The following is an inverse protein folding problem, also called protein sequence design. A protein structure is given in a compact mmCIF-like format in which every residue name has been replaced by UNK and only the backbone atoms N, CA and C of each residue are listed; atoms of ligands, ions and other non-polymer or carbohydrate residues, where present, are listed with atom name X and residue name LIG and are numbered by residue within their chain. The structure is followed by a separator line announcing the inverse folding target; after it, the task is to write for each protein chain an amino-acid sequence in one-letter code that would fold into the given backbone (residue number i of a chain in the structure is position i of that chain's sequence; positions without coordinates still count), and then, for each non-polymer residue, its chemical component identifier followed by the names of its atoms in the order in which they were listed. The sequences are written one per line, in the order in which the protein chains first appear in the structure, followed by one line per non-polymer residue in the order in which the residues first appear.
data_IF_063528482602
#
_entry.id   IF_063528482602
#
_cell.length_a   1.000
_cell.length_b   1.000
_cell.length_c   1.000
_cell.angle_alpha   90.00
_cell.angle_beta   90.00
_cell.angle_gamma   90.00
#
_symmetry.space_group_name_H-M   'P 1'
#
loop_
_entity.id
_entity.type
_entity.pdbx_description
1 polymer ?
#
# COMPACT_ATOMS: atom_id res chain seq x y z
N UNK A 1 -0.16 13.67 -22.90
CA UNK A 1 -0.88 14.47 -21.49
C UNK A 1 0.00 14.29 -20.48
N UNK A 2 0.52 15.39 -19.56
CA UNK A 2 2.07 15.40 -19.10
C UNK A 2 0.98 15.26 -17.18
N UNK A 3 1.86 15.13 -16.51
CA UNK A 3 0.91 14.85 -14.91
C UNK A 3 1.11 16.03 -14.39
N UNK A 4 1.23 17.21 -15.14
CA UNK A 4 0.86 18.89 -14.62
C UNK A 4 -0.51 18.92 -14.97
N UNK A 5 -1.13 18.45 -16.06
CA UNK A 5 -2.40 18.59 -16.65
C UNK A 5 -3.41 17.74 -15.37
N UNK A 6 -2.58 16.65 -14.93
CA UNK A 6 -3.68 15.76 -13.49
C UNK A 6 -3.68 16.65 -12.28
N UNK A 7 -2.86 17.31 -11.87
CA UNK A 7 -2.47 18.21 -10.51
C UNK A 7 -3.85 19.14 -10.57
N UNK A 8 -3.65 20.27 -12.08
CA UNK A 8 -4.60 20.73 -12.59
C UNK A 8 -5.91 20.19 -12.07
N UNK A 9 -6.12 19.18 -12.41
CA UNK A 9 -7.75 18.42 -12.93
C UNK A 9 -8.08 18.00 -11.28
N UNK A 10 -7.12 17.73 -10.69
CA UNK A 10 -7.37 17.50 -9.01
C UNK A 10 -7.48 19.00 -8.71
N UNK A 11 -7.02 19.89 -8.26
CA UNK A 11 -7.38 21.09 -7.63
C UNK A 11 -8.59 21.54 -7.78
N UNK A 12 -8.91 21.72 -9.31
CA UNK A 12 -10.01 22.31 -9.48
C UNK A 12 -11.63 22.36 -9.06
N UNK A 13 -11.56 20.42 -8.70
CA UNK A 13 -12.90 20.18 -8.34
C UNK A 13 -12.93 18.65 -7.65
N UNK A 14 -13.73 18.73 -7.00
CA UNK A 14 -13.95 16.99 -6.21
C UNK A 14 -14.19 16.10 -7.71
N UNK A 15 -13.67 15.44 -7.87
CA UNK A 15 -14.25 14.19 -8.74
C UNK A 15 -15.14 13.40 -8.00
N UNK A 16 -16.00 13.07 -9.30
CA UNK A 16 -16.75 11.94 -9.09
C UNK A 16 -15.95 10.77 -9.40
N UNK A 17 -16.66 9.42 -8.86
CA UNK A 17 -15.86 8.14 -9.06
C UNK A 17 -15.42 7.64 -10.20
N UNK A 18 -16.49 8.16 -11.55
CA UNK A 18 -16.01 7.69 -12.75
C UNK A 18 -15.09 8.80 -12.94
N UNK A 19 -14.89 9.79 -13.03
CA UNK A 19 -13.68 10.60 -13.14
C UNK A 19 -12.53 10.19 -12.41
N UNK A 20 -12.82 9.60 -11.27
CA UNK A 20 -11.40 9.09 -10.82
C UNK A 20 -10.48 8.39 -11.44
N UNK A 21 -11.38 7.03 -12.14
CA UNK A 21 -11.09 6.33 -13.05
C UNK A 21 -10.15 6.44 -13.91
N UNK A 22 -11.31 7.77 -14.90
CA UNK A 22 -10.20 8.89 -15.92
C UNK A 22 -8.93 9.18 -15.62
N UNK A 23 -9.00 9.97 -14.40
CA UNK A 23 -7.99 10.22 -13.98
C UNK A 23 -7.13 9.79 -13.96
N UNK A 24 -7.25 8.68 -13.03
CA UNK A 24 -5.50 7.75 -12.86
C UNK A 24 -5.54 7.01 -13.82
N UNK A 25 -6.13 6.68 -14.87
CA UNK A 25 -5.56 6.05 -16.29
C UNK A 25 -4.95 7.37 -16.76
N UNK A 26 -4.76 8.56 -17.17
CA UNK A 26 -4.27 9.58 -17.42
C UNK A 26 -3.12 9.58 -16.54
N UNK A 27 -3.42 9.39 -15.44
CA UNK A 27 -1.84 9.39 -14.12
C UNK A 27 -0.95 8.48 -14.89
N UNK A 28 -1.52 7.23 -14.73
CA UNK A 28 -0.99 5.84 -15.04
C UNK A 28 -0.01 6.07 -16.24
N UNK A 29 -0.85 6.33 -17.32
CA UNK A 29 -0.12 6.73 -18.48
C UNK A 29 1.02 8.13 -19.01
N UNK A 30 1.03 9.17 -18.11
CA UNK A 30 1.67 10.01 -17.76
C UNK A 30 3.04 9.22 -17.01
N UNK A 31 2.66 8.99 -16.03
CA UNK A 31 3.70 8.01 -15.02
C UNK A 31 4.32 6.98 -15.46
N UNK A 32 4.02 6.18 -16.60
CA UNK A 32 4.61 4.94 -17.42
C UNK A 32 5.34 5.67 -18.53
N UNK A 33 5.42 6.79 -19.53
CA UNK A 33 6.05 7.43 -20.47
C UNK A 33 7.22 8.05 -19.46
N UNK A 34 7.03 8.40 -18.32
CA UNK A 34 8.01 9.58 -17.48
C UNK A 34 9.14 8.76 -17.20
N UNK A 35 8.35 7.58 -16.26
CA UNK A 35 9.32 6.61 -15.71
C UNK A 35 9.03 4.91 -15.85
N UNK A 36 9.31 4.64 -17.27
CA UNK A 36 8.96 3.17 -17.55
C UNK A 36 10.04 2.22 -17.14
N UNK A 37 11.26 2.31 -16.81
CA UNK A 37 12.04 1.77 -15.53
C UNK A 37 11.05 1.23 -14.55
N UNK A 38 10.92 2.28 -13.70
CA UNK A 38 9.79 1.94 -12.14
C UNK A 38 9.19 1.36 -12.63
N UNK A 39 8.30 1.55 -13.14
CA UNK A 39 6.67 1.45 -13.87
C UNK A 39 6.88 -0.34 -14.38
N UNK A 40 7.96 -0.49 -15.20
CA UNK A 40 8.15 -1.94 -15.56
C UNK A 40 8.69 -3.00 -14.01
N UNK A 41 9.88 -2.53 -13.23
CA UNK A 41 10.12 -2.83 -12.40
C UNK A 41 8.90 -3.15 -10.86
N UNK A 42 8.13 -2.79 -10.92
CA UNK A 42 6.98 -2.75 -10.04
C UNK A 42 5.48 -3.78 -10.12
N UNK A 43 5.76 -3.81 -11.82
CA UNK A 43 5.10 -4.75 -12.24
C UNK A 43 5.76 -6.21 -12.40
N UNK A 44 6.87 -6.63 -12.29
CA UNK A 44 7.56 -7.65 -12.31
C UNK A 44 7.64 -7.56 -10.72
N UNK A 45 7.36 -6.91 -9.83
CA UNK A 45 7.52 -7.20 -8.57
C UNK A 45 5.92 -7.25 -8.27
N UNK A 46 5.12 -6.80 -8.60
CA UNK A 46 3.79 -7.80 -8.52
C UNK A 46 3.50 -9.38 -8.73
N UNK A 47 4.04 -9.20 -9.82
CA UNK A 47 4.04 -10.60 -10.86
C UNK A 47 4.71 -11.65 -9.75
N UNK A 48 5.72 -11.26 -9.77
CA UNK A 48 6.61 -12.03 -8.71
C UNK A 48 5.64 -12.14 -7.11
N UNK A 49 5.28 -11.77 -6.52
CA UNK A 49 4.68 -11.19 -5.37
C UNK A 49 3.56 -12.17 -5.42
N UNK A 50 2.84 -12.15 -6.36
CA UNK A 50 1.23 -12.95 -6.53
C UNK A 50 1.81 -14.61 -6.44
N UNK A 51 2.58 -14.58 -7.36
CA UNK A 51 3.24 -16.12 -8.06
C UNK A 51 3.98 -16.59 -6.35
N UNK A 52 4.55 -15.97 -5.60
CA UNK A 52 4.98 -16.60 -4.08
C UNK A 52 4.04 -16.31 -3.27
N UNK A 53 2.73 -15.67 -3.24
CA UNK A 53 1.83 -15.92 -2.78
C UNK A 53 0.60 -16.98 -3.15
N UNK A 54 0.44 -17.25 -4.05
CA UNK A 54 -0.48 -18.17 -4.58
C UNK A 54 0.58 -19.82 -4.43
N UNK A 55 1.92 -19.83 -4.63
CA UNK A 55 2.26 -21.08 -4.51
C UNK A 55 2.65 -21.23 -2.87
N UNK A 56 2.98 -20.01 -2.03
CA UNK A 56 2.92 -20.70 -0.53
C UNK A 56 1.43 -20.96 -0.06
N UNK A 57 0.01 -20.51 -0.69
CA UNK A 57 -0.96 -20.61 -0.09
C UNK A 57 -1.19 -22.44 -0.38
N UNK A 58 -0.40 -23.02 -1.37
CA UNK A 58 -1.19 -23.74 -1.56
C UNK A 58 0.61 -25.23 -1.41
N UNK A 59 1.23 -24.19 -0.85
CA UNK A 59 2.38 -25.29 -0.30
C UNK A 59 2.16 -24.98 1.40
N UNK A 60 1.25 -25.43 1.85
CA UNK A 60 0.84 -25.29 3.25
C UNK A 60 1.39 -26.41 4.12
N UNK A 61 2.57 -25.96 4.82
CA UNK A 61 3.10 -27.19 5.41
C UNK A 61 2.42 -28.08 6.51
N UNK A 62 1.37 -27.25 7.33
CA UNK A 62 0.74 -28.21 8.18
C UNK A 62 -0.20 -29.40 7.51
N UNK A 63 -0.78 -28.94 6.16
CA UNK A 63 -1.68 -29.77 5.55
C UNK A 63 -0.75 -30.31 4.73
N UNK A 64 0.57 -30.15 4.14
CA UNK A 64 1.27 -31.52 3.46
C UNK A 64 1.97 -32.32 4.63
N UNK A 65 2.47 -31.89 5.96
CA UNK A 65 2.72 -32.71 7.34
C UNK A 65 1.27 -33.75 7.44
N UNK A 66 0.48 -33.03 7.33
CA UNK A 66 -0.86 -34.36 7.71
C UNK A 66 -1.02 -35.25 6.99
N UNK A 67 -1.39 -34.80 5.40
CA UNK A 67 -1.56 -36.35 4.24
C UNK A 67 -0.18 -37.00 4.15
N UNK A 68 0.85 -37.00 5.12
CA UNK A 68 2.13 -37.89 4.82
C UNK A 68 2.72 -37.67 3.38
N UNK A 69 3.29 -36.16 2.85
CA UNK A 69 3.80 -35.71 1.90
C UNK A 69 5.40 -36.00 2.41
N UNK A 70 5.83 -36.07 1.04
CA UNK A 70 7.66 -36.54 1.16
C UNK A 70 8.50 -35.51 1.89
N UNK A 71 9.58 -35.64 2.77
CA UNK A 71 10.30 -34.86 3.06
C UNK A 71 10.93 -33.50 2.03
N UNK A 72 10.92 -33.63 0.81
CA UNK A 72 11.45 -33.16 -0.28
C UNK A 72 9.97 -31.48 -0.50
N UNK A 73 8.67 -32.43 -0.59
CA UNK A 73 7.87 -31.08 -0.11
C UNK A 73 7.74 -30.42 0.56
N UNK A 74 8.07 -30.81 1.75
CA UNK A 74 7.90 -30.24 3.09
C UNK A 74 9.52 -29.27 3.02
N UNK A 75 10.09 -29.71 2.76
CA UNK A 75 11.57 -28.69 2.54
C UNK A 75 10.93 -27.63 1.49
N UNK A 76 10.33 -27.80 0.12
CA UNK A 76 10.18 -26.31 -0.34
C UNK A 76 9.05 -25.42 0.51
N UNK A 77 7.98 -26.30 1.01
CA UNK A 77 7.05 -25.55 1.82
C UNK A 77 7.66 -24.16 2.24
N UNK A 78 9.00 -25.27 3.35
CA UNK A 78 9.58 -24.17 4.16
C UNK A 78 10.21 -22.86 3.71
N UNK A 79 10.77 -23.29 1.66
CA UNK A 79 11.61 -22.31 1.42
C UNK A 79 10.46 -21.12 1.10
N UNK A 80 9.49 -21.41 0.88
CA UNK A 80 8.25 -20.88 0.12
C UNK A 80 8.02 -19.79 0.98
N UNK A 81 7.76 -20.56 2.43
CA UNK A 81 7.04 -19.49 3.72
C UNK A 81 8.26 -18.58 3.83
N UNK A 82 9.23 -19.12 3.76
CA UNK A 82 10.53 -17.98 4.02
C UNK A 82 10.44 -16.74 3.41
N UNK A 83 10.36 -17.41 1.35
CA UNK A 83 10.34 -16.39 0.37
C UNK A 83 8.94 -15.55 0.91
N UNK A 84 8.33 -15.90 1.21
CA UNK A 84 6.55 -14.73 1.58
C UNK A 84 6.87 -14.02 2.63
N UNK A 85 7.42 -14.37 3.41
CA UNK A 85 8.01 -13.59 4.71
C UNK A 85 9.24 -12.54 4.28
N UNK A 86 9.95 -12.70 3.43
CA UNK A 86 10.82 -12.04 3.10
C UNK A 86 10.10 -10.63 1.89
N UNK A 87 9.11 -11.60 1.20
CA UNK A 87 8.60 -10.68 0.11
C UNK A 87 7.49 -9.62 0.61
N UNK A 88 6.94 -9.78 1.60
CA UNK A 88 6.30 -9.50 2.14
C UNK A 88 6.23 -8.03 3.21
N UNK A 89 7.64 -8.72 3.71
CA UNK A 89 8.57 -7.43 4.28
C UNK A 89 8.92 -6.09 3.42
N UNK A 90 9.76 -6.39 2.46
CA UNK A 90 9.96 -5.96 0.88
C UNK A 90 8.72 -5.08 0.52
N UNK A 91 7.99 -5.78 0.41
CA UNK A 91 6.42 -5.15 -0.17
C UNK A 91 6.10 -3.57 0.38
N UNK A 92 6.07 -3.31 1.79
CA UNK A 92 6.12 -2.41 2.21
C UNK A 92 7.08 -1.53 1.70
N UNK A 93 8.01 -1.28 2.20
CA UNK A 93 9.01 -0.51 1.22
C UNK A 93 8.90 0.14 -0.28
N UNK A 94 8.80 -1.19 -0.62
CA UNK A 94 8.00 -1.05 -2.55
C UNK A 94 6.96 -0.17 -2.69
N UNK A 95 5.84 -0.46 -2.42
CA UNK A 95 4.56 0.13 -2.07
C UNK A 95 4.99 1.65 -1.52
N UNK A 96 5.41 1.56 -0.58
CA UNK A 96 5.15 3.15 0.28
C UNK A 96 6.68 3.61 -0.80
N UNK A 97 7.23 3.40 -1.33
CA UNK A 97 7.82 3.88 -2.51
C UNK A 97 7.12 4.56 -3.56
N UNK A 98 6.69 3.38 -4.23
CA UNK A 98 5.84 3.89 -5.24
C UNK A 98 4.78 5.07 -4.85
N UNK A 99 4.15 5.01 -3.76
CA UNK A 99 2.83 6.06 -3.57
C UNK A 99 3.38 7.12 -3.49
N UNK A 100 4.68 7.52 -2.68
CA UNK A 100 5.48 9.19 -2.66
C UNK A 100 6.15 9.33 -3.93
N UNK A 101 6.45 8.34 -4.89
CA UNK A 101 6.84 9.09 -5.88
C UNK A 101 5.71 9.36 -7.06
N UNK A 102 4.63 8.52 -7.32
CA UNK A 102 3.49 9.22 -7.72
C UNK A 102 3.05 10.04 -7.15
N UNK A 103 3.25 10.32 -6.61
CA UNK A 103 2.54 11.83 -5.85
C UNK A 103 3.23 12.56 -5.89
N UNK A 104 4.46 12.67 -5.81
CA UNK A 104 5.73 13.42 -5.78
C UNK A 104 5.77 14.27 -7.99
N UNK A 105 5.63 13.33 -8.51
CA UNK A 105 5.71 13.41 -10.01
C UNK A 105 4.43 13.94 -10.33
N UNK A 106 3.38 13.76 -10.30
CA UNK A 106 1.83 15.05 -9.89
C UNK A 106 2.46 16.17 -9.54
N UNK A 107 2.45 16.13 -8.30
CA UNK A 107 2.91 17.66 -7.88
C UNK A 107 3.69 18.41 -8.63
N UNK A 108 4.96 18.18 -9.71
CA UNK A 108 6.16 18.60 -10.12
C UNK A 108 7.45 18.65 -9.24
N UNK A 109 6.91 17.74 -8.07
CA UNK A 109 8.19 17.52 -7.13
C UNK A 109 9.13 16.32 -7.11
N UNK A 110 9.26 15.35 -8.33
CA UNK A 110 9.63 14.18 -8.17
C UNK A 110 11.19 14.10 -7.59
N UNK A 111 11.77 15.10 -7.64
CA UNK A 111 13.24 14.67 -7.22
C UNK A 111 13.07 15.11 -5.86
N UNK A 112 12.58 15.53 -4.88
CA UNK A 112 12.39 15.53 -3.76
C UNK A 112 12.13 14.21 -2.69
N UNK A 113 12.83 13.02 -3.03
CA UNK A 113 12.40 11.62 -2.47
C UNK A 113 13.45 11.68 -0.88
N UNK A 114 12.82 12.03 -0.01
CA UNK A 114 13.66 12.00 1.36
C UNK A 114 13.71 10.00 1.61
N UNK A 115 14.47 9.07 0.29
CA UNK A 115 14.38 7.58 0.84
C UNK A 115 14.72 7.42 2.44
N UNK A 116 15.60 7.86 3.26
CA UNK A 116 15.93 7.35 4.01
C UNK A 116 15.00 7.32 5.30
N UNK A 117 13.99 8.52 5.37
CA UNK A 117 13.14 8.78 6.15
C UNK A 117 11.73 8.01 5.54
N UNK A 118 11.34 7.32 4.36
CA UNK A 118 10.92 6.28 3.85
C UNK A 118 10.63 5.24 4.47
N UNK A 119 12.43 4.75 4.32
CA UNK A 119 12.72 3.68 4.71
C UNK A 119 12.44 3.60 6.02
N UNK A 120 12.56 4.09 7.06
CA UNK A 120 12.37 3.98 8.51
C UNK A 120 11.17 3.68 8.72
N UNK A 121 10.35 4.59 8.30
CA UNK A 121 8.97 5.12 8.08
C UNK A 121 8.11 3.62 7.89
N UNK A 122 8.76 2.85 7.34
CA UNK A 122 8.70 1.10 6.44
C UNK A 122 8.91 0.61 6.97
N UNK A 123 9.98 0.65 7.98
CA UNK A 123 10.44 -0.60 8.78
C UNK A 123 9.51 -0.19 10.46
N UNK A 124 9.62 1.03 10.84
CA UNK A 124 8.84 0.61 12.03
C UNK A 124 7.22 -0.13 11.78
N UNK A 125 6.65 0.36 10.46
CA UNK A 125 5.60 -0.36 10.16
C UNK A 125 5.79 -1.81 9.57
N UNK A 126 6.42 -2.18 9.34
CA UNK A 126 6.74 -3.52 8.87
C UNK A 126 6.98 -4.41 10.22
N UNK A 127 7.87 -3.96 11.30
CA UNK A 127 8.28 -4.57 12.85
C UNK A 127 6.80 -4.51 13.08
N UNK A 128 5.78 -3.74 13.64
CA UNK A 128 4.65 -3.54 14.05
C UNK A 128 4.02 -5.14 13.31
N UNK A 129 3.99 -5.21 12.11
CA UNK A 129 3.27 -6.20 11.40
C UNK A 129 3.70 -7.64 11.84
N UNK A 130 5.36 -7.27 12.07
CA UNK A 130 5.83 -9.27 12.09
C UNK A 130 5.83 -8.88 13.93
N UNK A 131 5.16 -8.18 14.74
CA UNK A 131 4.78 -8.56 16.38
C UNK A 131 3.51 -9.08 16.14
N UNK A 132 2.84 -8.38 15.61
CA UNK A 132 1.43 -8.66 15.30
C UNK A 132 1.64 -9.93 14.94
N UNK A 133 1.98 -10.31 14.03
CA UNK A 133 1.70 -12.19 13.45
C UNK A 133 2.46 -12.87 14.36
N UNK A 134 3.61 -12.17 15.06
CA UNK A 134 4.20 -13.81 16.35
C UNK A 134 2.78 -13.92 17.46
N UNK A 135 2.37 -12.68 18.00
CA UNK A 135 1.50 -12.95 18.59
C UNK A 135 0.12 -13.40 17.99
N UNK A 136 -0.09 -13.54 17.04
CA UNK A 136 -1.29 -14.11 16.22
C UNK A 136 -1.03 -15.09 15.97
N UNK A 137 -0.18 -15.77 15.60
CA UNK A 137 0.40 -17.53 15.78
C UNK A 137 0.06 -17.85 17.12
N UNK A 138 0.61 -17.67 17.76
CA UNK A 138 0.54 -18.26 19.24
C UNK A 138 -0.76 -18.09 20.11
N UNK A 139 -1.82 -17.34 19.70
CA UNK A 139 -2.84 -17.03 20.34
C UNK A 139 -4.19 -18.09 19.60
N UNK A 140 -3.87 -18.26 18.45
CA UNK A 140 -4.28 -19.50 17.40
C UNK A 140 -4.28 -20.33 17.84
N UNK A 141 -2.99 -21.08 18.85
CA UNK A 141 -3.14 -22.85 19.10
C UNK A 141 -4.18 -22.88 20.24
N UNK A 142 -4.83 -22.12 20.27
CA UNK A 142 -5.54 -22.40 22.24
C UNK A 142 -7.41 -21.80 21.79
N UNK A 143 -8.46 -22.46 22.41
CA UNK A 143 -9.50 -22.13 21.61
C UNK A 143 -9.61 -20.44 22.23
N UNK A 144 -9.42 -20.41 23.42
CA UNK A 144 -9.68 -19.03 24.10
C UNK A 144 -9.05 -17.70 23.05
N UNK A 145 -7.70 -18.42 22.67
CA UNK A 145 -7.08 -17.27 22.07
C UNK A 145 -7.55 -17.19 20.46
N UNK A 146 -7.90 -18.62 20.07
CA UNK A 146 -8.89 -17.96 18.92
C UNK A 146 -10.06 -16.95 18.55
N UNK A 147 -10.61 -17.05 19.97
CA UNK A 147 -11.54 -16.58 20.15
C UNK A 147 -11.56 -14.73 20.42
N UNK A 148 -10.10 -14.55 21.39
CA UNK A 148 -10.02 -13.64 21.27
C UNK A 148 -9.44 -12.93 20.10
N UNK A 149 -8.83 -13.49 18.93
CA UNK A 149 -8.21 -13.17 18.16
C UNK A 149 -9.84 -12.79 17.17
N UNK A 150 -10.45 -13.36 16.52
CA UNK A 150 -11.45 -13.15 16.19
C UNK A 150 -12.62 -11.60 16.38
N UNK A 151 -12.35 -11.28 17.93
CA UNK A 151 -12.57 -10.49 18.76
C UNK A 151 -11.84 -8.75 18.23
N UNK A 152 -10.29 -9.19 18.58
CA UNK A 152 -9.25 -8.33 18.07
C UNK A 152 -9.53 -8.15 16.82
N UNK A 153 -9.44 -9.06 15.73
CA UNK A 153 -9.84 -8.87 14.18
C UNK A 153 -11.03 -7.97 13.78
N UNK A 154 -12.38 -7.79 14.83
CA UNK A 154 -13.24 -7.13 14.58
C UNK A 154 -13.03 -5.75 14.51
N UNK A 155 -12.11 -5.45 15.74
CA UNK A 155 -12.06 -4.45 16.40
C UNK A 155 -11.46 -3.71 15.47
N UNK A 156 -10.29 -4.52 15.07
CA UNK A 156 -9.09 -3.68 14.40
C UNK A 156 -9.78 -3.58 13.09
N UNK A 157 -10.87 -4.22 12.53
CA UNK A 157 -11.84 -3.95 11.15
C UNK A 157 -12.36 -2.74 11.43
N UNK A 158 -13.20 -2.42 12.57
CA UNK A 158 -13.99 -1.19 12.46
C UNK A 158 -13.18 0.06 13.03
N UNK A 159 -11.45 -0.19 13.33
CA UNK A 159 -10.88 0.99 13.51
C UNK A 159 -10.20 1.33 11.98
N UNK A 160 -10.32 0.27 11.18
CA UNK A 160 -9.28 0.40 10.02
C UNK A 160 -10.53 1.25 9.19
N UNK A 161 -11.83 0.78 8.90
CA UNK A 161 -12.97 1.15 8.17
C UNK A 161 -13.49 2.85 8.89
N UNK A 162 -13.03 3.22 10.31
CA UNK A 162 -12.50 4.27 10.95
C UNK A 162 -12.33 5.47 10.25
N UNK A 163 -10.56 4.78 10.45
CA UNK A 163 -9.62 6.12 10.63
C UNK A 163 -8.53 5.83 9.62
N UNK A 164 -8.65 4.35 8.63
CA UNK A 164 -7.35 4.25 7.98
C UNK A 164 -7.81 4.52 6.39
N UNK A 165 -8.62 5.36 5.92
CA UNK A 165 -9.21 5.60 4.60
C UNK A 165 -8.06 6.29 3.58
N UNK A 166 -7.44 6.98 4.28
CA UNK A 166 -5.97 8.09 3.60
C UNK A 166 -4.71 7.63 4.60
N UNK A 167 -4.76 6.85 5.21
CA UNK A 167 -3.61 6.08 5.45
C UNK A 167 -2.07 5.91 4.50
N UNK A 168 -2.15 6.13 3.51
CA UNK A 168 -1.15 6.42 2.75
C UNK A 168 -0.24 7.86 2.74
N UNK A 169 -1.16 8.72 3.25
CA UNK A 169 -0.57 9.91 3.81
C UNK A 169 0.98 9.55 4.63
N UNK A 170 0.84 8.80 5.62
CA UNK A 170 1.96 8.12 6.00
C UNK A 170 3.11 7.98 5.65
N UNK A 171 3.10 7.22 4.20
CA UNK A 171 3.88 7.48 3.08
C UNK A 171 4.20 8.73 2.46
N UNK A 172 3.55 9.52 1.80
CA UNK A 172 3.51 10.54 0.87
C UNK A 172 3.91 11.89 1.57
N UNK A 173 3.65 12.12 3.07
CA UNK A 173 3.59 13.15 3.65
C UNK A 173 4.71 12.78 4.37
N UNK A 174 4.98 13.77 5.51
CA UNK A 174 6.08 13.68 6.17
C UNK A 174 6.04 13.96 8.07
N UNK A 175 4.54 12.84 7.84
CA UNK A 175 4.03 12.83 9.31
C UNK A 175 4.52 11.84 10.10
N UNK A 176 4.09 11.82 11.68
CA UNK A 176 5.07 10.74 12.25
C UNK A 176 3.72 9.54 11.63
N UNK A 177 3.92 8.31 12.95
CA UNK A 177 2.72 7.50 12.72
C UNK A 177 0.99 7.95 13.07
N UNK A 178 0.82 8.30 14.58
CA UNK A 178 0.02 8.91 14.80
C UNK A 178 -0.64 9.95 14.45
N UNK A 179 0.11 11.08 13.98
CA UNK A 179 -0.16 12.43 13.22
C UNK A 179 -0.25 11.61 11.55
N UNK A 180 -0.14 10.92 11.38
CA UNK A 180 -0.42 10.19 9.69
C UNK A 180 -2.34 9.69 10.42
N UNK A 181 -2.48 9.34 11.33
CA UNK A 181 -3.67 8.38 11.90
C UNK A 181 -5.08 9.86 11.81
N UNK A 182 -4.40 10.67 12.30
CA UNK A 182 -5.43 11.63 12.93
C UNK A 182 -5.93 12.56 11.73
N UNK A 183 -4.38 12.62 10.68
CA UNK A 183 -4.75 13.35 9.05
C UNK A 183 -5.72 12.34 8.35
N UNK A 184 -5.40 11.01 8.53
CA UNK A 184 -6.23 10.18 7.72
C UNK A 184 -7.89 10.72 8.44
N UNK A 185 -8.10 10.49 10.01
CA UNK A 185 -9.46 10.52 10.16
C UNK A 185 -9.75 12.01 9.61
N UNK A 186 -8.94 13.42 10.00
CA UNK A 186 -9.58 14.49 9.02
C UNK A 186 -10.07 14.39 7.99
N UNK A 187 -9.55 13.70 6.99
CA UNK A 187 -9.52 13.29 5.67
C UNK A 187 -10.83 12.69 5.45
N UNK A 188 -10.79 11.88 6.34
CA UNK A 188 -12.10 10.69 5.81
C UNK A 188 -13.25 11.27 6.30
N UNK A 189 -13.70 12.38 6.80
CA UNK A 189 -14.66 13.11 7.48
C UNK A 189 -15.35 13.63 6.07
N UNK A 190 -16.93 13.10 5.68
CA UNK A 190 -17.21 13.38 4.70
C UNK A 190 -16.56 12.99 3.67
N UNK A 191 -15.51 12.64 3.38
CA UNK A 191 -15.07 11.63 1.93
C UNK A 191 -15.22 10.51 1.95
N UNK A 192 -15.25 9.65 2.92
CA UNK A 192 -15.24 8.06 3.11
C UNK A 192 -15.24 7.58 1.90
N UNK A 193 -16.92 8.05 1.30
CA UNK A 193 -17.08 7.16 -0.10
C UNK A 193 -16.26 7.22 -1.29
N UNK A 194 -15.55 8.62 -1.48
CA UNK A 194 -14.57 8.56 -2.48
C UNK A 194 -13.53 8.38 -2.52
N UNK A 195 -13.17 6.89 -1.46
CA UNK A 195 -12.29 6.45 -1.92
C UNK A 195 -12.78 4.67 -1.73
N UNK A 196 -14.08 4.57 -1.16
CA UNK A 196 -14.40 3.30 -0.70
C UNK A 196 -15.05 2.88 -2.43
N UNK A 197 -16.00 3.85 -3.10
CA UNK A 197 -16.76 3.87 -3.91
C UNK A 197 -16.11 3.08 -5.32
N UNK A 198 -14.38 3.59 -5.55
CA UNK A 198 -14.15 3.35 -6.98
C UNK A 198 -12.79 1.76 -6.05
N UNK A 199 -13.04 1.49 -4.75
CA UNK A 199 -12.39 0.34 -4.45
C UNK A 199 -12.88 -0.51 -4.44
N UNK A 200 -14.67 -0.56 -4.58
CA UNK A 200 -15.62 -1.45 -3.94
C UNK A 200 -15.77 -1.52 -5.59
N UNK A 201 -15.42 -1.09 -6.72
CA UNK A 201 -15.61 -1.36 -8.21
C UNK A 201 -14.64 -2.50 -8.63
N UNK A 202 -13.32 -2.05 -8.11
CA UNK A 202 -11.76 -2.74 -8.70
C UNK A 202 -12.04 -3.94 -7.92
N UNK A 203 -12.68 -4.05 -6.57
CA UNK A 203 -13.03 -5.30 -5.77
C UNK A 203 -13.84 -6.38 -6.56
N UNK A 204 -14.60 -5.84 -6.82
CA UNK A 204 -16.18 -6.85 -7.41
C UNK A 204 -15.55 -6.92 -9.22
N UNK A 205 -14.85 -6.30 -9.68
CA UNK A 205 -14.28 -6.48 -10.81
C UNK A 205 -13.41 -7.20 -10.45
N UNK A 206 -12.33 -7.91 -9.75
CA UNK A 206 -11.33 -8.76 -9.42
C UNK A 206 -12.32 -10.40 -9.16
N UNK A 207 -13.04 -9.64 -8.44
CA UNK A 207 -14.22 -10.86 -7.65
C UNK A 207 -14.72 -11.83 -8.89
N UNK A 208 -15.54 -10.99 -10.02
CA UNK A 208 -16.19 -11.69 -11.09
C UNK A 208 -14.98 -12.23 -11.92
N UNK A 209 -13.54 -11.47 -11.95
CA UNK A 209 -12.73 -12.31 -13.24
C UNK A 209 -12.18 -12.98 -12.47
N UNK A 210 -11.89 -13.68 -11.12
CA UNK A 210 -11.51 -15.06 -10.45
C UNK A 210 -12.69 -15.90 -10.86
N UNK A 211 -13.94 -15.92 -10.42
CA UNK A 211 -15.05 -16.21 -11.19
C UNK A 211 -14.90 -16.93 -12.01
N UNK A 212 -14.95 -15.81 -13.18
CA UNK A 212 -14.66 -16.42 -14.92
C UNK A 212 -13.26 -17.63 -14.87
N UNK A 213 -12.38 -16.81 -14.61
CA UNK A 213 -11.26 -17.45 -14.73
C UNK A 213 -11.02 -19.28 -14.26
N UNK A 214 -12.59 -19.12 -13.01
CA UNK A 214 -12.04 -20.65 -12.17
C UNK A 214 -12.99 -21.40 -13.46
N UNK A 215 -14.50 -20.78 -13.61
CA UNK A 215 -15.20 -21.43 -14.68
C UNK A 215 -14.55 -21.68 -15.97
N UNK A 216 -13.84 -21.11 -16.56
CA UNK A 216 -12.67 -21.02 -17.76
C UNK A 216 -12.13 -22.17 -17.77
N UNK A 217 -11.13 -22.08 -16.44
CA UNK A 217 -10.32 -23.72 -16.19
C UNK A 217 -11.20 -25.23 -16.32
N UNK A 218 -12.43 -25.25 -16.18
CA UNK A 218 -13.19 -26.03 -15.88
C UNK A 218 -13.67 -26.47 -17.29
N UNK A 219 -14.05 -25.48 -17.57
CA UNK A 219 -14.91 -25.79 -18.88
C UNK A 219 -14.24 -26.70 -20.02
N UNK A 220 -12.39 -25.56 -20.20
CA UNK A 220 -11.72 -26.24 -21.09
C UNK A 220 -11.34 -27.48 -20.52
N UNK A 221 -11.34 -28.05 -19.53
CA UNK A 221 -10.64 -29.21 -18.82
C UNK A 221 -9.44 -29.37 -19.32
N UNK A 222 -8.40 -28.59 -18.76
CA UNK A 222 -7.28 -28.14 -19.80
C UNK A 222 -6.17 -29.34 -18.62
N UNK A 223 -6.09 -30.22 -19.65
CA UNK A 223 -5.28 -31.62 -18.95
C UNK A 223 -3.72 -31.52 -18.86
N UNK A 224 -3.21 -30.50 -19.95
CA UNK A 224 -1.96 -30.09 -20.39
C UNK A 224 -1.63 -29.44 -19.20
N UNK A 225 -0.68 -29.71 -18.46
CA UNK A 225 0.18 -28.93 -17.39
C UNK A 225 0.61 -27.48 -17.63
N UNK A 226 1.23 -27.93 -18.41
CA UNK A 226 2.27 -26.62 -19.32
C UNK A 226 1.16 -25.55 -20.32
N UNK A 227 0.06 -26.01 -20.61
CA UNK A 227 -1.42 -25.25 -21.06
C UNK A 227 -1.84 -24.52 -20.32
N UNK A 228 -2.03 -25.25 -18.92
CA UNK A 228 -2.80 -24.45 -17.59
C UNK A 228 -1.62 -23.78 -17.11
N UNK A 229 -0.31 -23.82 -17.26
CA UNK A 229 0.70 -23.25 -16.50
C UNK A 229 0.70 -21.40 -17.51
N UNK A 230 0.71 -21.57 -18.60
CA UNK A 230 0.73 -20.64 -19.46
C UNK A 230 -0.35 -19.51 -18.96
N UNK A 231 -1.32 -19.98 -19.15
CA UNK A 231 -2.75 -19.52 -18.86
C UNK A 231 -2.78 -18.81 -17.93
N UNK A 232 -2.69 -19.81 -16.68
CA UNK A 232 -2.35 -18.97 -15.09
C UNK A 232 -1.35 -17.55 -15.25
N UNK A 233 -0.30 -17.76 -15.98
CA UNK A 233 0.92 -17.01 -16.17
C UNK A 233 0.01 -15.31 -16.49
N UNK A 234 -0.71 -15.73 -17.94
CA UNK A 234 -1.42 -14.71 -18.40
C UNK A 234 -2.14 -13.82 -17.34
N UNK A 235 -3.14 -14.60 -16.63
CA UNK A 235 -4.39 -14.19 -15.37
C UNK A 235 -3.13 -12.94 -14.38
N UNK A 236 -1.94 -13.93 -14.06
CA UNK A 236 -1.24 -13.13 -13.19
C UNK A 236 -0.72 -11.93 -13.74
N UNK A 237 -0.45 -11.78 -14.99
CA UNK A 237 -0.24 -10.37 -15.53
C UNK A 237 -1.02 -9.39 -15.57
N UNK A 238 -2.68 -9.99 -16.03
CA UNK A 238 -3.48 -9.06 -15.77
C UNK A 238 -3.52 -8.47 -14.55
N UNK A 239 -3.54 -9.62 -13.59
CA UNK A 239 -3.75 -9.29 -12.12
C UNK A 239 -2.79 -7.63 -11.76
N UNK A 240 -1.72 -8.32 -12.04
CA UNK A 240 -0.07 -7.12 -11.66
C UNK A 240 -0.60 -6.12 -12.56
N UNK A 241 -1.19 -5.83 -13.67
CA UNK A 241 -0.95 -4.47 -14.25
C UNK A 241 -2.86 -4.11 -13.29
N UNK A 242 -3.52 -4.78 -13.11
CA UNK A 242 -4.41 -4.25 -12.33
C UNK A 242 -4.39 -3.61 -10.98
N UNK A 243 -3.42 -4.16 -10.34
CA UNK A 243 -2.88 -3.81 -8.77
C UNK A 243 -2.10 -2.56 -9.00
N UNK A 244 -1.25 -2.35 -10.03
CA UNK A 244 -0.34 -1.38 -10.11
C UNK A 244 -1.59 -0.41 -10.75
N UNK A 245 -2.64 -0.14 -11.42
CA UNK A 245 -3.00 0.99 -11.58
C UNK A 245 -4.17 1.16 -10.52
N UNK A 246 -4.54 -0.06 -9.54
CA UNK A 246 -5.21 0.26 -8.15
C UNK A 246 -4.00 1.28 -7.22
N UNK A 247 -2.72 0.92 -7.33
CA UNK A 247 -2.14 2.23 -6.63
C UNK A 247 -2.01 3.39 -6.48
N UNK A 248 -1.95 3.68 -8.73
CA UNK A 248 -2.15 4.93 -8.64
C UNK A 248 -3.68 5.41 -8.66
N UNK A 249 -4.68 5.25 -8.51
CA UNK A 249 -6.13 5.44 -8.58
C UNK A 249 -5.78 5.57 -7.09
N UNK A 250 -5.29 4.69 -5.69
CA UNK A 250 -5.49 5.15 -5.02
C UNK A 250 -4.39 6.66 -4.10
N UNK A 251 -3.39 6.81 -4.94
CA UNK A 251 -2.80 8.00 -4.99
C UNK A 251 -3.77 9.31 -5.65
N UNK A 252 -4.26 9.34 -6.35
CA UNK A 252 -5.17 10.18 -7.36
C UNK A 252 -6.17 10.58 -6.35
N UNK A 253 -6.84 9.05 -5.32
CA UNK A 253 -8.08 10.09 -4.58
C UNK A 253 -7.84 10.55 -3.36
N UNK A 254 -6.37 10.41 -2.93
CA UNK A 254 -5.87 10.77 -1.94
C UNK A 254 -5.75 12.40 -1.54
N UNK A 255 -4.67 12.36 -3.60
CA UNK A 255 -4.14 14.16 -4.17
C UNK A 255 -5.97 14.97 -3.69
N UNK A 256 -6.32 14.43 -4.56
CA UNK A 256 -8.16 15.23 -4.61
C UNK A 256 -8.68 15.57 -3.48
N UNK A 257 -8.80 14.58 -2.33
CA UNK A 257 -9.51 14.80 -1.01
C UNK A 257 -8.44 15.43 -0.53
N UNK A 258 -7.28 15.29 -0.43
CA UNK A 258 -6.08 16.47 0.29
C UNK A 258 -5.95 17.50 -0.11
N UNK A 259 -6.28 17.98 -1.59
CA UNK A 259 -6.28 19.03 -2.22
C UNK A 259 -7.90 20.06 -2.03
N UNK A 260 -9.25 18.97 -1.82
CA UNK A 260 -9.85 19.53 -1.33
C UNK A 260 -10.22 20.17 0.09
N UNK A 261 -9.49 19.12 1.20
CA UNK A 261 -8.93 19.99 2.82
C UNK A 261 -8.77 21.19 2.51
N UNK A 262 -7.44 21.03 2.05
CA UNK A 262 -6.84 21.81 2.09
C UNK A 262 -7.04 23.40 1.13
N UNK A 263 -7.62 23.27 0.72
CA UNK A 263 -8.21 24.44 -0.22
C UNK A 263 -7.26 25.47 -0.46
N UNK A 264 -7.43 26.97 -0.02
CA UNK A 264 -6.42 27.65 -0.63
C UNK A 264 -4.94 27.89 0.01
N UNK A 265 -4.87 26.86 1.27
CA UNK A 265 -3.45 26.73 2.00
C UNK A 265 -2.84 25.90 1.31
N UNK A 266 -3.27 24.93 0.43
CA UNK A 266 -2.23 24.13 -0.29
C UNK A 266 -1.01 24.45 -0.31
N UNK A 267 -1.01 25.40 -1.17
CA UNK A 267 0.78 25.60 -1.09
C UNK A 267 1.63 26.31 -0.32
N UNK A 268 1.00 26.29 0.80
CA UNK A 268 1.49 26.81 1.79
C UNK A 268 1.70 25.99 2.83
N UNK A 269 0.72 24.54 2.86
CA UNK A 269 0.88 23.44 4.23
C UNK A 269 2.07 22.42 3.05
N UNK A 270 2.00 22.40 1.54
CA UNK A 270 2.79 21.80 0.75
C UNK A 270 4.41 21.64 1.08
N UNK A 271 4.79 23.21 1.51
CA UNK A 271 5.65 24.00 1.58
C UNK A 271 5.99 23.86 3.12
N UNK A 272 5.01 23.83 4.05
CA UNK A 272 5.93 24.02 5.61
C UNK A 272 5.98 22.26 5.80
N UNK A 273 5.44 21.63 5.08
CA UNK A 273 5.85 20.10 5.28
C UNK A 273 6.75 19.38 5.56
N UNK A 274 8.02 20.17 4.38
CA UNK A 274 9.55 19.98 4.16
C UNK A 274 10.22 21.12 5.33
N UNK A 275 10.07 21.92 6.23
CA UNK A 275 10.99 22.92 6.57
C UNK A 275 10.61 22.73 8.70
N UNK A 276 9.82 22.17 8.36
CA UNK A 276 9.12 22.26 10.64
C UNK A 276 10.20 21.53 11.37
N UNK A 277 11.20 20.19 10.73
CA UNK A 277 12.18 19.24 11.88
C UNK A 277 13.16 20.39 11.90
N UNK A 278 13.29 21.46 11.21
CA UNK A 278 14.77 21.96 10.87
C UNK A 278 14.28 23.15 12.10
N UNK A 279 13.47 24.05 12.60
CA UNK A 279 12.98 24.99 13.22
C UNK A 279 12.88 24.51 14.50
N UNK A 280 12.06 23.60 15.09
CA UNK A 280 11.91 22.59 16.14
C UNK A 280 13.86 22.50 16.74
N UNK A 281 14.72 21.78 15.96
CA UNK A 281 15.46 21.23 16.51
C UNK A 281 16.72 23.09 16.41
N UNK A 282 16.21 23.88 16.03
CA UNK A 282 17.02 25.07 16.22
C UNK A 282 16.58 26.04 17.38
N UNK A 283 15.29 25.56 17.92
CA UNK A 283 14.51 26.05 19.18
C UNK A 283 15.11 25.49 20.27
N UNK A 284 15.15 23.82 19.97
CA UNK A 284 15.82 23.35 21.19
C UNK A 284 17.19 23.59 21.20
N UNK A 285 17.61 23.84 20.43
CA UNK A 285 19.39 24.28 20.73
C UNK A 285 19.50 25.67 21.50
N UNK A 286 18.66 26.24 20.59
CA UNK A 286 18.85 27.93 21.16
C UNK A 286 18.19 28.20 23.15
N UNK A 287 17.30 27.59 23.32
CA UNK A 287 17.03 27.38 24.40
C UNK A 287 17.80 26.62 25.55
N UNK A 288 18.73 25.80 25.02
CA UNK A 288 19.80 24.75 25.44
C UNK A 288 21.10 26.14 26.00
N UNK A 289 21.25 26.72 24.78
CA UNK A 289 22.54 27.63 25.58
C UNK A 289 22.30 28.50 25.87
N UNK A 290 20.80 29.08 25.50
CA UNK A 290 20.14 30.42 27.23
C UNK A 290 20.56 29.32 28.19
N UNK A 291 19.82 28.51 28.52
CA UNK A 291 20.15 27.89 29.72
C UNK A 291 21.58 27.67 30.36
N UNK A 292 22.42 27.43 29.67
CA UNK A 292 23.85 27.05 29.53
C UNK A 292 24.50 28.48 30.51
N UNK A 293 23.80 29.45 29.87
CA UNK A 293 24.14 30.87 30.45
C UNK A 293 23.91 31.54 31.66
N UNK A 294 23.00 31.11 31.67
CA UNK A 294 22.38 31.46 33.20
C UNK A 294 22.48 30.71 34.44
N UNK A 295 23.23 29.44 34.04
CA UNK A 295 23.61 28.81 35.18
C UNK A 295 25.31 29.30 35.54
N UNK A 296 26.00 30.00 34.86
CA UNK A 296 27.34 30.65 34.98
C UNK A 296 27.03 31.88 35.27
N UNK A 297 26.51 32.40 35.45
CA UNK A 297 26.07 34.01 35.99
C UNK A 297 26.42 34.68 37.44
#
# INVERSE_FOLDING_TARGET
MSLENVREKLMEKKLTTLEYFGVAFEAFKGFWKENPVMMVSMFVFMVVSIVIGIVHSELNEEFLVYYGANEIMILWAKIFNVLNAVASTVSFFVTAYFFRKVALMIEGNGKNMKLKELFLKTLILSVIFFVAGIIGNKMENSIIGSIFLIIFSIVVLCVALWAFWYFEAYYIRNFGLMESIDYSLELSDGNRIRKFLPGFFIALGVLIFIIMTRIFFNVLNIENFAAGLIIAFVFVMIFSLLALYSQILNTVIFLNVEYDYLGKNLNKELKFGSENKSNENNQILNDNENKNKADNG
#
